data_IF_111241532426
#
_entry.id   IF_111241532426
#
_cell.length_a   1.000
_cell.length_b   1.000
_cell.length_c   1.000
_cell.angle_alpha   90.00
_cell.angle_beta   90.00
_cell.angle_gamma   90.00
#
_symmetry.space_group_name_H-M   'P 1'
#
loop_
_entity.id
_entity.type
_entity.pdbx_description
1 polymer ?
#
# COMPACT_ATOMS: atom_id res chain seq x y z
N UNK A 1 9.47 -18.51 9.88
CA UNK A 1 8.34 -18.97 9.77
C UNK A 1 8.22 -18.93 8.09
N UNK A 2 8.30 -20.26 7.77
CA UNK A 2 8.09 -20.62 6.13
C UNK A 2 6.75 -21.00 5.84
N UNK A 3 5.88 -20.53 4.77
CA UNK A 3 4.99 -20.41 4.36
C UNK A 3 4.36 -21.07 3.22
N UNK A 4 4.00 -22.60 3.09
CA UNK A 4 3.99 -23.00 1.76
C UNK A 4 2.39 -23.22 1.06
N UNK A 5 1.77 -23.07 -0.12
CA UNK A 5 0.19 -22.93 -0.93
C UNK A 5 0.48 -24.05 -1.64
N UNK A 6 -0.62 -24.52 -2.28
CA UNK A 6 -0.98 -24.90 -3.28
C UNK A 6 -1.45 -24.29 -4.67
N UNK A 7 -0.90 -24.39 -6.00
CA UNK A 7 -0.32 -23.37 -6.95
C UNK A 7 -1.97 -23.75 -7.95
N UNK A 8 -2.75 -22.35 -7.94
CA UNK A 8 -3.68 -22.23 -8.93
C UNK A 8 -2.86 -21.16 -9.95
N UNK A 9 -2.40 -21.82 -11.28
CA UNK A 9 -1.66 -21.08 -12.50
C UNK A 9 -2.38 -19.93 -12.96
N UNK A 10 -2.81 -18.65 -12.29
CA UNK A 10 -2.58 -17.63 -12.99
C UNK A 10 -1.42 -16.55 -12.66
N UNK A 11 -0.64 -16.48 -13.85
CA UNK A 11 0.24 -15.02 -13.28
C UNK A 11 0.52 -13.89 -13.61
N UNK A 12 -0.33 -13.42 -12.16
CA UNK A 12 -0.80 -12.18 -12.56
C UNK A 12 0.34 -11.29 -12.62
N UNK A 13 0.61 -10.09 -13.42
CA UNK A 13 1.27 -8.92 -13.47
C UNK A 13 1.07 -7.94 -11.84
N UNK A 14 2.20 -7.20 -11.35
CA UNK A 14 1.96 -6.53 -9.93
C UNK A 14 1.04 -5.52 -10.54
N UNK A 15 1.05 -4.64 -11.86
CA UNK A 15 -0.24 -4.15 -11.96
C UNK A 15 -1.52 -4.20 -11.81
N UNK A 16 -1.87 -5.57 -12.25
CA UNK A 16 -3.06 -6.29 -11.91
C UNK A 16 -3.03 -5.94 -10.42
N UNK A 17 -2.25 -6.42 -9.39
CA UNK A 17 -2.37 -6.20 -8.39
C UNK A 17 -2.66 -4.86 -7.70
N UNK A 18 -2.02 -3.99 -8.40
CA UNK A 18 -1.70 -2.74 -8.54
C UNK A 18 -3.47 -1.87 -8.49
N UNK A 19 -3.96 -2.23 -9.54
CA UNK A 19 -5.01 -1.86 -10.19
C UNK A 19 -6.55 -2.51 -9.57
N UNK A 20 -6.82 -3.62 -8.93
CA UNK A 20 -7.61 -4.47 -8.36
C UNK A 20 -7.67 -4.26 -6.33
N UNK A 21 -6.17 -3.98 -6.13
CA UNK A 21 -6.25 -4.03 -4.43
C UNK A 21 -5.64 -2.44 -4.11
N UNK A 22 -5.11 -2.26 -4.74
CA UNK A 22 -3.66 -1.10 -4.18
C UNK A 22 -4.28 0.10 -4.61
N UNK A 23 -4.51 0.64 -5.33
CA UNK A 23 -5.46 1.67 -5.99
C UNK A 23 -6.92 1.96 -5.25
N UNK A 24 -7.70 1.20 -5.42
CA UNK A 24 -8.94 1.15 -4.84
C UNK A 24 -8.47 1.87 -3.40
N UNK A 25 -7.95 1.35 -2.53
CA UNK A 25 -7.70 1.50 -1.10
C UNK A 25 -7.27 3.27 -0.79
N UNK A 26 -5.91 3.05 -1.80
CA UNK A 26 -6.00 4.87 -1.85
C UNK A 26 -7.01 5.88 -2.02
N UNK A 27 -7.53 5.47 -3.21
CA UNK A 27 -8.49 6.16 -3.50
C UNK A 27 -9.52 6.52 -2.51
N UNK A 28 -9.99 5.03 -1.90
CA UNK A 28 -11.05 5.07 -0.26
C UNK A 28 -10.40 5.79 0.59
N UNK A 29 -9.53 6.27 0.90
CA UNK A 29 -8.69 7.08 1.92
C UNK A 29 -8.62 8.52 1.80
N UNK A 30 -8.38 8.70 0.41
CA UNK A 30 -8.70 9.88 -0.24
C UNK A 30 -9.80 10.93 -0.59
N UNK A 31 -10.85 9.72 -0.62
CA UNK A 31 -12.18 10.12 -0.81
C UNK A 31 -13.08 11.04 0.48
N UNK A 32 -12.54 9.56 1.59
CA UNK A 32 -12.85 9.34 3.04
C UNK A 32 -12.08 11.07 4.12
N UNK A 33 -10.85 11.63 3.21
CA UNK A 33 -10.30 12.88 4.32
C UNK A 33 -10.53 14.25 3.32
N UNK A 34 -11.49 14.10 1.76
CA UNK A 34 -12.06 15.44 1.44
C UNK A 34 -13.12 15.21 1.15
N UNK A 35 -13.72 14.52 1.47
CA UNK A 35 -15.48 14.32 1.04
C UNK A 35 -16.47 14.14 2.46
N UNK A 36 -15.48 13.44 3.52
CA UNK A 36 -16.37 13.61 5.03
C UNK A 36 -15.68 14.37 5.75
N UNK A 37 -16.66 14.85 7.03
CA UNK A 37 -16.55 15.93 8.02
C UNK A 37 -15.79 15.05 9.00
N UNK A 38 -14.73 15.35 10.08
CA UNK A 38 -14.64 14.77 10.86
C UNK A 38 -15.61 15.69 12.04
N UNK A 39 -15.97 14.69 13.13
CA UNK A 39 -15.12 13.43 13.64
C UNK A 39 -15.46 12.05 12.35
N UNK A 40 -14.42 11.39 12.44
CA UNK A 40 -14.48 10.39 11.42
C UNK A 40 -14.78 8.46 12.18
N UNK A 41 -16.07 8.01 12.37
CA UNK A 41 -16.10 6.93 12.58
C UNK A 41 -15.18 5.88 12.39
N UNK A 42 -15.22 5.22 13.30
CA UNK A 42 -14.05 3.97 13.87
C UNK A 42 -14.06 2.82 12.75
N UNK A 43 -15.51 2.67 12.30
CA UNK A 43 -15.73 1.79 10.84
C UNK A 43 -15.43 2.16 9.51
N UNK A 44 -15.59 3.56 9.41
CA UNK A 44 -14.82 4.25 8.17
C UNK A 44 -13.63 4.06 8.12
N UNK A 45 -12.65 4.40 9.33
CA UNK A 45 -11.35 4.32 9.51
C UNK A 45 -10.53 2.81 9.53
N UNK A 46 -11.52 1.90 9.96
CA UNK A 46 -11.33 0.53 9.73
C UNK A 46 -11.34 -0.08 8.22
N UNK A 47 -12.26 0.44 7.66
CA UNK A 47 -12.92 0.04 6.26
C UNK A 47 -11.44 0.74 5.37
N UNK A 48 -11.15 1.88 5.41
CA UNK A 48 -10.36 2.67 4.54
C UNK A 48 -8.83 1.80 4.61
N UNK A 49 -8.53 1.61 5.68
CA UNK A 49 -7.20 1.05 6.30
C UNK A 49 -7.34 -0.61 6.13
N UNK A 50 -8.35 -1.43 5.91
CA UNK A 50 -8.34 -2.65 5.68
C UNK A 50 -7.49 -3.24 6.86
N UNK A 51 -8.58 -3.12 8.40
CA UNK A 51 -8.08 -3.68 9.51
C UNK A 51 -9.56 -3.53 10.35
N UNK A 52 -9.52 -4.54 11.42
CA UNK A 52 -10.56 -4.28 12.01
C UNK A 52 -11.06 -3.14 13.52
N UNK A 53 -12.01 -3.03 13.55
CA UNK A 53 -12.74 -1.64 14.67
C UNK A 53 -11.77 -1.95 15.66
N UNK A 54 -11.70 -2.91 16.16
CA UNK A 54 -10.91 -3.14 17.45
C UNK A 54 -9.13 -2.68 17.67
N UNK A 55 -8.48 -3.32 16.11
CA UNK A 55 -7.23 -2.88 16.12
C UNK A 55 -7.67 -0.89 16.40
N UNK A 56 -8.52 -0.19 15.24
CA UNK A 56 -8.01 0.82 15.40
C UNK A 56 -8.91 1.51 16.92
N UNK A 57 -9.50 0.94 17.60
CA UNK A 57 -9.98 1.33 19.02
C UNK A 57 -9.16 1.38 19.80
N UNK A 58 -7.83 0.08 19.69
CA UNK A 58 -7.08 -0.52 20.42
C UNK A 58 -5.49 1.09 20.15
N UNK A 59 -5.38 1.64 18.76
CA UNK A 59 -4.62 2.37 19.10
C UNK A 59 -5.24 3.67 19.67
N UNK A 60 -6.56 4.00 19.22
CA UNK A 60 -6.64 5.37 19.92
C UNK A 60 -7.38 5.53 21.37
N UNK A 61 -7.01 4.33 21.82
CA UNK A 61 -7.16 3.77 23.50
C UNK A 61 -5.55 4.10 23.95
N UNK A 62 -4.41 3.33 23.41
CA UNK A 62 -3.01 3.56 23.25
C UNK A 62 -2.75 4.93 23.26
N UNK A 63 -3.30 5.54 22.55
CA UNK A 63 -2.78 7.30 22.15
C UNK A 63 -3.79 8.56 22.62
N UNK A 64 -4.10 7.99 23.18
CA UNK A 64 -5.85 9.08 24.24
C UNK A 64 -5.69 9.74 23.12
N UNK A 65 -6.81 9.05 21.97
CA UNK A 65 -7.34 9.61 21.43
C UNK A 65 -8.86 9.49 21.50
N UNK A 66 -10.15 10.98 21.30
CA UNK A 66 -11.52 10.92 21.94
C UNK A 66 -12.04 10.49 20.79
N UNK A 67 -11.97 11.13 20.18
CA UNK A 67 -12.29 11.59 18.21
C UNK A 67 -11.52 11.62 17.24
N UNK A 68 -11.42 11.18 16.19
CA UNK A 68 -11.12 10.79 14.95
C UNK A 68 -11.05 12.17 13.97
N UNK A 69 -9.94 13.38 14.32
CA UNK A 69 -10.26 14.40 12.98
C UNK A 69 -8.84 13.77 12.31
N UNK A 70 -8.76 14.65 11.11
CA UNK A 70 -7.55 14.43 10.09
C UNK A 70 -6.12 13.92 10.87
N UNK A 71 -5.97 14.69 11.82
CA UNK A 71 -4.50 14.52 11.94
C UNK A 71 -5.13 12.88 12.86
N UNK A 72 -5.47 12.62 13.90
CA UNK A 72 -5.76 11.57 14.51
C UNK A 72 -6.10 10.16 13.78
N UNK A 73 -6.48 10.75 12.27
CA UNK A 73 -6.47 9.52 11.12
C UNK A 73 -4.87 9.14 11.33
N UNK A 74 -4.04 10.03 10.73
CA UNK A 74 -2.80 10.22 10.31
C UNK A 74 -2.05 9.49 11.51
N UNK A 75 -2.15 9.59 12.71
CA UNK A 75 -2.09 8.42 13.96
C UNK A 75 -2.41 7.60 13.61
N UNK A 76 -3.70 7.16 13.55
CA UNK A 76 -3.95 5.96 13.48
C UNK A 76 -3.32 5.11 12.23
N UNK A 77 -3.19 5.47 11.20
CA UNK A 77 -2.25 5.13 10.03
C UNK A 77 -1.32 4.84 10.19
N UNK A 78 -0.45 5.61 10.90
CA UNK A 78 1.00 5.39 11.39
C UNK A 78 1.08 3.95 12.06
N UNK A 79 0.28 3.73 13.14
CA UNK A 79 -0.03 2.42 13.87
C UNK A 79 -0.73 1.36 13.65
N UNK A 80 -1.32 1.30 12.66
CA UNK A 80 -2.31 0.58 12.31
C UNK A 80 -1.36 -1.34 11.23
N UNK A 81 -0.34 -0.59 10.77
CA UNK A 81 0.51 -1.64 10.60
C UNK A 81 0.09 -2.72 9.35
N UNK A 82 -0.51 -2.28 9.06
CA UNK A 82 -1.71 -3.14 7.71
C UNK A 82 -1.07 -2.90 6.17
N UNK A 83 -1.07 -3.46 5.11
CA UNK A 83 -0.45 -3.44 4.07
C UNK A 83 -0.26 -1.60 3.16
N UNK A 84 -1.38 -0.91 3.06
CA UNK A 84 -1.65 0.33 2.69
C UNK A 84 -1.02 1.14 3.35
N UNK A 85 -1.43 1.35 5.09
CA UNK A 85 -0.51 2.08 5.74
C UNK A 85 1.09 2.33 5.74
N UNK A 86 1.71 0.60 5.52
CA UNK A 86 2.88 0.66 5.58
C UNK A 86 3.69 1.53 3.87
N UNK A 87 2.73 0.77 2.71
CA UNK A 87 2.84 1.26 1.96
C UNK A 87 2.78 3.24 1.43
N UNK A 88 2.44 3.93 2.02
CA UNK A 88 1.94 5.01 2.40
C UNK A 88 3.15 5.60 3.30
N UNK A 89 3.41 5.32 4.40
CA UNK A 89 4.91 5.53 4.82
C UNK A 89 5.81 5.51 4.41
N UNK A 90 5.91 4.59 3.46
CA UNK A 90 7.07 4.25 3.04
C UNK A 90 7.64 5.18 1.98
N UNK A 91 6.12 5.28 1.09
CA UNK A 91 5.86 6.71 0.10
C UNK A 91 6.36 7.63 0.42
N UNK A 92 5.80 7.92 1.62
CA UNK A 92 6.23 9.50 2.06
C UNK A 92 8.02 9.62 2.69
N UNK A 93 8.91 8.77 2.47
CA UNK A 93 9.94 8.51 2.96
C UNK A 93 10.85 9.47 1.92
N UNK A 94 10.21 9.31 0.44
CA UNK A 94 10.54 9.41 -0.50
C UNK A 94 9.97 10.34 -1.60
N UNK A 95 8.87 11.46 -0.94
CA UNK A 95 7.88 12.59 -0.68
C UNK A 95 8.67 13.73 -1.84
N UNK A 96 9.99 14.22 -1.81
CA UNK A 96 11.04 15.03 -2.50
C UNK A 96 11.39 14.43 -3.77
N UNK A 97 11.17 12.87 -3.97
CA UNK A 97 12.02 12.23 -5.36
C UNK A 97 10.92 12.61 -6.27
N UNK A 98 11.47 12.80 -7.28
CA UNK A 98 10.69 12.99 -8.82
C UNK A 98 11.07 11.75 -9.76
N UNK A 99 11.43 10.72 -9.41
CA UNK A 99 11.98 9.47 -9.82
C UNK A 99 12.81 8.47 -9.30
N UNK A 100 12.12 7.36 -9.57
CA UNK A 100 12.06 5.99 -8.97
C UNK A 100 13.29 5.48 -9.36
N UNK A 101 13.97 4.77 -8.62
CA UNK A 101 14.97 3.79 -9.01
C UNK A 101 14.51 2.30 -8.56
N UNK A 102 14.78 1.22 -9.33
CA UNK A 102 14.84 0.15 -8.37
C UNK A 102 14.91 -0.04 -6.98
N UNK A 103 15.51 0.46 -6.24
CA UNK A 103 15.82 0.49 -4.83
C UNK A 103 13.57 0.96 -4.28
N UNK A 104 14.35 1.93 -5.20
CA UNK A 104 12.43 2.87 -4.48
C UNK A 104 11.45 2.32 -4.53
N UNK A 105 11.18 1.65 -5.89
CA UNK A 105 9.94 0.69 -5.90
C UNK A 105 9.74 -0.68 -5.08
N UNK A 106 11.12 -1.64 -5.17
CA UNK A 106 11.27 -2.37 -4.51
C UNK A 106 11.06 -2.12 -2.64
N UNK A 107 11.19 -0.51 -2.47
CA UNK A 107 10.96 -0.62 -0.82
C UNK A 107 9.63 -0.02 -0.72
N UNK A 108 8.93 0.74 -1.71
CA UNK A 108 7.70 1.43 -1.33
C UNK A 108 6.57 0.24 -1.72
N UNK A 109 6.93 -0.75 -2.72
CA UNK A 109 5.87 -1.48 -2.94
C UNK A 109 5.84 -3.02 -2.34
N UNK A 110 6.97 -3.01 -1.19
CA UNK A 110 7.48 -4.37 -1.14
C UNK A 110 7.68 -5.68 -1.88
N UNK A 111 8.06 -5.24 -2.63
CA UNK A 111 9.07 -6.03 -4.22
C UNK A 111 9.83 -6.98 -4.39
N UNK A 112 10.73 -7.60 -4.54
CA UNK A 112 11.63 -8.09 -4.52
C UNK A 112 12.82 -7.38 -5.39
N UNK A 113 13.58 -6.92 -5.29
CA UNK A 113 14.55 -6.08 -6.08
C UNK A 113 15.04 -6.75 -7.18
N UNK A 114 15.66 -7.66 -7.45
CA UNK A 114 15.92 -8.32 -8.48
C UNK A 114 14.90 -8.20 -9.49
N UNK A 115 13.59 -8.40 -9.17
CA UNK A 115 12.45 -8.62 -10.44
C UNK A 115 12.12 -7.25 -10.72
N UNK A 116 12.35 -6.62 -9.78
CA UNK A 116 12.30 -4.84 -10.37
C UNK A 116 13.66 -4.76 -10.99
N UNK A 117 14.43 -4.54 -10.72
CA UNK A 117 15.55 -4.67 -11.72
C UNK A 117 15.69 -5.30 -13.14
N UNK A 118 15.28 -6.54 -13.11
CA UNK A 118 14.97 -6.77 -14.42
C UNK A 118 13.95 -6.18 -15.52
N UNK A 119 12.78 -5.58 -14.73
CA UNK A 119 12.01 -4.68 -15.18
C UNK A 119 12.78 -3.38 -15.67
N UNK A 120 13.52 -2.43 -14.98
CA UNK A 120 13.83 -1.95 -15.64
C UNK A 120 15.14 -2.24 -16.51
N UNK A 121 16.12 -2.99 -16.72
CA UNK A 121 16.20 -4.37 -17.55
C UNK A 121 16.04 -4.48 -18.86
N UNK A 122 15.17 -4.67 -19.04
CA UNK A 122 13.78 -4.41 -20.16
C UNK A 122 13.54 -3.57 -20.33
N UNK A 123 13.13 -2.53 -19.64
CA UNK A 123 12.73 -1.04 -20.54
C UNK A 123 13.79 -0.12 -20.60
N UNK A 124 15.41 -0.69 -20.61
CA UNK A 124 16.65 -0.24 -20.89
C UNK A 124 16.21 0.79 -20.30
N UNK A 125 16.07 1.30 -18.89
CA UNK A 125 16.20 2.62 -18.21
C UNK A 125 16.74 2.38 -16.70
N UNK A 126 17.23 3.39 -16.11
CA UNK A 126 18.07 3.06 -14.60
C UNK A 126 16.72 3.77 -13.44
N UNK A 127 15.91 4.87 -14.28
CA UNK A 127 14.80 5.59 -13.14
C UNK A 127 14.03 5.83 -14.08
N UNK A 128 12.73 5.98 -13.64
CA UNK A 128 11.22 5.93 -14.24
C UNK A 128 10.27 7.42 -13.39
N UNK A 129 9.77 8.38 -14.20
CA UNK A 129 8.87 8.85 -13.19
C UNK A 129 7.73 8.34 -13.15
N UNK A 130 6.73 9.13 -11.62
CA UNK A 130 5.77 8.47 -11.50
C UNK A 130 4.66 8.22 -12.46
N UNK A 131 4.61 8.62 -13.55
CA UNK A 131 3.48 8.78 -14.92
C UNK A 131 3.60 7.14 -15.52
N UNK A 132 4.77 7.03 -15.76
CA UNK A 132 5.01 6.01 -16.39
C UNK A 132 5.35 4.53 -15.43
N UNK A 133 5.51 4.87 -13.84
CA UNK A 133 5.23 3.46 -13.10
C UNK A 133 4.85 2.17 -13.53
N UNK A 134 3.57 2.48 -14.04
CA UNK A 134 3.07 1.17 -14.46
C UNK A 134 3.68 -0.12 -15.49
N UNK A 135 4.36 0.51 -16.05
CA UNK A 135 5.33 -0.22 -17.64
C UNK A 135 6.09 -1.12 -16.51
N UNK A 136 6.73 -0.50 -15.52
CA UNK A 136 7.47 -0.91 -14.69
C UNK A 136 6.56 -2.28 -13.87
N UNK A 137 5.22 -2.11 -13.17
CA UNK A 137 4.46 -3.33 -12.70
C UNK A 137 3.92 -4.31 -13.82
N UNK A 138 3.89 -3.66 -14.96
CA UNK A 138 3.14 -4.41 -15.93
C UNK A 138 4.54 -5.32 -16.26
N UNK A 139 5.76 -5.85 -15.58
CA UNK A 139 6.59 -6.32 -16.30
C UNK A 139 7.42 -7.06 -15.05
N UNK A 140 6.81 -7.37 -13.94
CA UNK A 140 6.85 -8.05 -12.22
C UNK A 140 5.68 -8.87 -12.25
N UNK A 141 6.13 -10.37 -12.49
CA UNK A 141 5.33 -11.18 -12.37
C UNK A 141 5.42 -11.73 -11.03
N UNK A 142 4.33 -12.02 -10.58
CA UNK A 142 4.37 -12.66 -9.17
C UNK A 142 3.61 -14.40 -9.51
N UNK A 143 4.58 -14.85 -9.67
CA UNK A 143 4.51 -16.79 -9.37
C UNK A 143 3.44 -16.81 -8.19
N UNK A 144 3.44 -16.39 -6.95
CA UNK A 144 2.64 -16.63 -5.84
C UNK A 144 2.15 -15.63 -5.30
N UNK A 145 0.89 -15.22 -5.91
CA UNK A 145 0.36 -14.33 -5.30
C UNK A 145 -0.39 -14.76 -3.87
N UNK A 146 0.18 -14.19 -2.90
CA UNK A 146 -0.24 -14.77 -1.31
C UNK A 146 -1.65 -13.80 -1.14
N UNK A 147 -3.07 -13.77 -1.19
CA UNK A 147 -3.85 -12.80 -0.54
C UNK A 147 -3.72 -13.37 1.18
N UNK A 148 -2.69 -12.03 1.88
CA UNK A 148 -3.30 -11.62 2.98
C UNK A 148 -3.93 -10.49 2.73
N UNK A 149 -5.08 -10.88 2.12
CA UNK A 149 -6.04 -9.35 2.01
C UNK A 149 -7.29 -8.89 2.69
N UNK A 150 -7.34 -10.03 3.64
CA UNK A 150 -8.82 -10.37 4.57
C UNK A 150 -7.91 -10.79 5.70
N UNK A 151 -7.46 -9.87 6.74
CA UNK A 151 -7.76 -10.11 8.11
C UNK A 151 -9.11 -9.46 8.96
#
# INVERSE_FOLDING_TARGET
MKYYFKTAEEEKTFQDIYIDYIKPQIEDIDLLLKCDKPPYEVSQVANVLKTTQDKVTNIMKELNISEIGIQEFFYILKNSDTYISNLILRQWKFNSVKEYSPLHISYIYNLNEADVKKAFEELKCTVIKNKNLHKVFELIILKSYISKFQE
#
